data_IF_641201326160
#
_entry.id   IF_641201326160
#
_cell.length_a   1.000
_cell.length_b   1.000
_cell.length_c   1.000
_cell.angle_alpha   90.00
_cell.angle_beta   90.00
_cell.angle_gamma   90.00
#
_symmetry.space_group_name_H-M   'P 1'
#
loop_
_entity.id
_entity.type
_entity.pdbx_description
1 polymer ?
#
# COMPACT_ATOMS: atom_id res chain seq x y z
N UNK A 1 -17.36 4.57 -21.29
CA UNK A 1 -16.48 3.48 -22.74
C UNK A 1 -16.56 4.79 -23.83
N UNK A 2 -17.31 5.91 -23.67
CA UNK A 2 -16.80 6.93 -24.78
C UNK A 2 -15.83 7.56 -25.32
N UNK A 3 -15.24 7.61 -23.63
CA UNK A 3 -13.66 8.03 -24.02
C UNK A 3 -12.42 7.38 -24.13
N UNK A 4 -12.60 6.15 -24.35
CA UNK A 4 -11.71 5.04 -24.57
C UNK A 4 -11.99 4.80 -26.04
N UNK A 5 -10.56 4.42 -26.48
CA UNK A 5 -10.37 3.42 -27.68
C UNK A 5 -11.59 2.25 -27.73
N UNK A 6 -11.40 1.96 -28.92
CA UNK A 6 -12.29 0.52 -29.44
C UNK A 6 -11.40 -0.31 -29.30
N UNK A 7 -12.10 -1.64 -28.05
CA UNK A 7 -11.27 -2.34 -27.73
C UNK A 7 -10.49 -2.36 -26.22
N UNK A 8 -10.64 -1.41 -25.67
CA UNK A 8 -10.26 -1.47 -24.04
C UNK A 8 -11.97 -2.50 -23.15
N UNK A 9 -11.27 -3.03 -22.48
CA UNK A 9 -12.50 -3.72 -21.68
C UNK A 9 -13.49 -2.56 -21.02
N UNK A 10 -14.10 -3.21 -20.61
CA UNK A 10 -15.35 -1.92 -19.33
C UNK A 10 -14.92 -2.60 -17.68
N UNK A 11 -14.34 -3.66 -18.14
CA UNK A 11 -13.85 -4.04 -16.74
C UNK A 11 -12.68 -5.18 -17.07
N UNK A 12 -11.97 -4.62 -16.03
CA UNK A 12 -10.62 -5.74 -15.72
C UNK A 12 -10.52 -7.04 -14.88
N UNK A 13 -10.08 -8.09 -15.09
CA UNK A 13 -10.02 -9.21 -14.36
C UNK A 13 -8.99 -8.50 -13.35
N UNK A 14 -9.88 -8.49 -11.87
CA UNK A 14 -8.87 -8.52 -10.74
C UNK A 14 -8.59 -9.65 -9.68
N UNK A 15 -7.24 -9.87 -9.29
CA UNK A 15 -7.17 -10.88 -7.81
C UNK A 15 -8.18 -11.11 -7.46
N UNK A 16 -8.67 -12.24 -6.56
CA UNK A 16 -9.37 -12.27 -5.49
C UNK A 16 -8.13 -12.01 -4.26
N UNK A 17 -7.58 -10.85 -3.70
CA UNK A 17 -6.59 -10.97 -2.93
C UNK A 17 -7.00 -9.23 -2.27
N UNK A 18 -6.55 -9.48 -0.61
CA UNK A 18 -6.62 -8.00 0.00
C UNK A 18 -5.35 -7.13 -0.66
N UNK A 19 -5.98 -5.72 -0.83
CA UNK A 19 -5.16 -4.94 -1.52
C UNK A 19 -3.43 -4.83 -0.61
N UNK A 20 -3.59 -5.10 0.42
CA UNK A 20 -2.39 -5.24 1.44
C UNK A 20 -1.38 -6.89 0.52
N UNK A 21 -1.77 -7.38 0.07
CA UNK A 21 -1.27 -8.63 -0.61
C UNK A 21 -0.38 -8.14 -1.31
N UNK A 22 -0.62 -7.10 -2.32
CA UNK A 22 0.52 -6.34 -3.40
C UNK A 22 1.68 -5.77 -2.52
N UNK A 23 1.54 -5.64 -1.70
CA UNK A 23 2.73 -4.56 -0.48
C UNK A 23 3.07 -6.10 -0.07
N UNK A 24 2.66 -6.91 0.21
CA UNK A 24 3.62 -8.04 0.45
C UNK A 24 4.35 -8.97 -0.45
N UNK A 25 3.74 -8.99 -1.43
CA UNK A 25 4.18 -9.33 -2.64
C UNK A 25 5.77 -9.06 -3.12
N UNK A 26 5.45 -7.33 -3.07
CA UNK A 26 6.78 -6.20 -3.39
C UNK A 26 7.81 -6.48 -2.37
N UNK A 27 7.51 -7.01 -1.09
CA UNK A 27 8.37 -6.83 -0.11
C UNK A 27 9.26 -8.49 -0.31
N UNK A 28 8.13 -9.72 -0.38
CA UNK A 28 9.09 -10.59 -0.64
C UNK A 28 10.15 -10.97 -2.18
N UNK A 29 9.44 -10.48 -3.02
CA UNK A 29 10.08 -10.13 -4.27
C UNK A 29 10.88 -9.30 -4.08
N UNK A 30 11.00 -7.88 -4.01
CA UNK A 30 11.85 -6.55 -4.16
C UNK A 30 12.52 -6.18 -2.39
N UNK A 31 12.99 -7.00 -1.89
CA UNK A 31 12.87 -6.04 -0.18
C UNK A 31 13.79 -4.91 -0.27
N UNK A 32 15.15 -5.20 -1.14
CA UNK A 32 16.13 -4.10 -1.16
C UNK A 32 15.86 -2.95 -2.37
N UNK A 33 14.66 -3.35 -3.28
CA UNK A 33 14.49 -2.23 -4.03
C UNK A 33 13.44 -0.57 -3.16
N UNK A 34 14.04 0.11 -3.51
CA UNK A 34 13.38 1.30 -3.26
C UNK A 34 11.61 1.18 -3.61
N UNK A 35 11.01 1.79 -2.32
CA UNK A 35 9.60 1.82 -2.57
C UNK A 35 9.07 3.13 -2.57
N UNK A 36 10.42 3.75 -1.97
CA UNK A 36 9.46 5.39 -1.89
C UNK A 36 10.84 6.28 -1.92
N UNK A 37 10.61 7.18 -2.66
CA UNK A 37 11.79 8.13 -2.81
C UNK A 37 11.41 9.80 -2.30
N UNK A 38 12.21 10.17 -1.58
CA UNK A 38 11.51 11.36 -1.23
C UNK A 38 13.06 12.56 -0.62
N UNK A 39 13.04 13.21 -1.37
CA UNK A 39 14.26 14.28 -1.26
C UNK A 39 15.14 13.61 -1.67
N UNK A 40 16.43 12.96 -0.90
CA UNK A 40 17.53 12.45 -1.04
C UNK A 40 17.37 11.54 0.00
N UNK A 41 15.90 10.32 0.68
CA UNK A 41 15.73 9.56 1.27
C UNK A 41 15.29 8.41 -0.01
N UNK A 42 15.71 7.46 0.64
CA UNK A 42 15.43 5.97 0.68
C UNK A 42 14.68 4.92 1.04
N UNK A 43 13.30 4.34 0.94
CA UNK A 43 12.72 3.78 1.91
C UNK A 43 12.94 2.50 0.83
N UNK A 44 13.49 1.59 1.19
CA UNK A 44 13.30 0.27 0.43
C UNK A 44 12.09 -0.33 0.84
N UNK A 45 11.89 -1.53 0.10
CA UNK A 45 10.01 -2.37 0.17
C UNK A 45 10.37 -3.20 1.74
N UNK A 46 11.59 -3.57 2.21
CA UNK A 46 11.78 -3.75 3.70
C UNK A 46 11.54 -3.40 4.86
N UNK A 47 12.22 -2.10 4.50
CA UNK A 47 11.81 -1.37 5.19
C UNK A 47 10.68 -0.71 5.51
N UNK A 48 10.19 -0.41 4.53
CA UNK A 48 8.66 0.28 3.99
C UNK A 48 7.52 -1.06 4.96
N UNK A 49 7.95 -2.18 4.79
CA UNK A 49 7.25 -3.31 5.14
C UNK A 49 6.93 -3.30 6.83
N UNK A 50 8.42 -3.18 7.42
CA UNK A 50 8.60 -2.73 8.75
C UNK A 50 8.37 -2.16 9.18
N UNK A 51 7.70 -0.48 8.57
CA UNK A 51 7.10 0.47 9.80
C UNK A 51 6.02 0.38 9.11
N UNK A 52 5.11 -0.67 8.50
CA UNK A 52 3.90 -0.64 8.20
C UNK A 52 3.31 -1.04 9.31
N UNK A 53 3.98 -2.57 9.26
CA UNK A 53 3.86 -3.46 10.65
C UNK A 53 4.01 -3.15 12.18
N UNK A 54 4.71 -1.93 12.60
CA UNK A 54 5.02 -1.56 13.38
C UNK A 54 3.76 -0.30 13.79
N UNK A 55 3.38 0.56 12.73
CA UNK A 55 2.27 1.04 12.85
C UNK A 55 0.67 0.69 12.97
N UNK A 56 0.64 -0.65 12.44
CA UNK A 56 -0.61 -1.85 12.33
C UNK A 56 -0.19 -2.12 14.26
N UNK A 57 0.63 -2.74 14.56
CA UNK A 57 0.53 -3.15 15.63
C UNK A 57 0.33 -2.09 16.91
N UNK A 58 0.53 -0.75 16.74
CA UNK A 58 0.27 0.06 17.29
C UNK A 58 -1.25 0.58 17.34
N UNK A 59 -1.72 0.46 16.19
CA UNK A 59 -3.19 0.83 16.16
C UNK A 59 -4.07 -0.05 16.71
N UNK A 60 -3.64 -1.31 16.65
CA UNK A 60 -3.96 -2.75 17.87
C UNK A 60 -3.72 -2.66 19.11
N UNK A 61 -2.90 -2.31 19.47
CA UNK A 61 -2.69 -1.42 20.75
C UNK A 61 -3.50 -0.47 21.39
N UNK A 62 -3.58 0.34 20.26
CA UNK A 62 -4.07 1.28 21.04
C UNK A 62 -6.10 0.74 20.91
N UNK A 63 -6.50 -0.48 20.79
CA UNK A 63 -7.70 -0.82 20.71
C UNK A 63 -8.61 -0.77 19.65
N UNK A 64 -7.76 -0.56 18.60
CA UNK A 64 -8.21 -0.76 16.93
C UNK A 64 -9.14 -2.23 16.94
N UNK A 65 -10.73 -2.28 16.34
CA UNK A 65 -11.24 -3.92 16.02
C UNK A 65 -11.56 -3.62 14.17
N UNK A 66 -11.24 -4.69 14.09
CA UNK A 66 -12.14 -4.61 12.51
C UNK A 66 -13.39 -4.12 12.04
N UNK A 67 -13.71 -3.12 11.30
CA UNK A 67 -14.75 -2.39 10.88
C UNK A 67 -14.34 -0.77 11.49
N UNK A 68 -13.40 -0.50 12.44
CA UNK A 68 -12.95 0.92 13.05
C UNK A 68 -12.23 1.62 11.80
N UNK A 69 -12.32 2.98 11.74
CA UNK A 69 -12.08 4.23 10.82
C UNK A 69 -11.25 4.79 11.65
N UNK A 70 -10.10 4.89 10.59
CA UNK A 70 -8.80 5.76 10.45
C UNK A 70 -9.07 6.92 9.29
N UNK A 71 -8.86 8.19 10.00
CA UNK A 71 -8.49 9.43 8.76
C UNK A 71 -7.21 9.62 8.89
N UNK A 72 -6.37 10.19 7.72
CA UNK A 72 -5.28 11.02 8.23
C UNK A 72 -5.31 12.47 7.27
N UNK A 73 -5.20 12.93 7.60
CA UNK A 73 -5.16 14.44 7.63
C UNK A 73 -3.64 15.28 7.42
N UNK A 74 -3.09 15.03 6.15
CA UNK A 74 -1.44 15.23 6.41
C UNK A 74 -1.59 15.61 4.89
N UNK A 75 -0.55 16.35 4.39
CA UNK A 75 -0.17 16.71 3.20
C UNK A 75 0.31 15.58 2.23
N UNK A 76 0.81 15.21 0.95
CA UNK A 76 1.70 13.79 0.66
C UNK A 76 3.10 14.22 1.08
N UNK A 77 3.23 13.47 1.94
CA UNK A 77 4.80 13.36 2.99
C UNK A 77 4.83 11.72 3.08
N UNK A 78 5.45 11.00 2.82
CA UNK A 78 5.99 10.39 3.06
C UNK A 78 6.62 9.67 4.21
#
# INVERSE_FOLDING_TARGET
>A
MKFYEPGVPETLQYPDEPLTHFLDCAIANYPNRPALYYFDERVSYRTLGNLVNRFANALIALGMQKGDRVAIHLPNCP
#
